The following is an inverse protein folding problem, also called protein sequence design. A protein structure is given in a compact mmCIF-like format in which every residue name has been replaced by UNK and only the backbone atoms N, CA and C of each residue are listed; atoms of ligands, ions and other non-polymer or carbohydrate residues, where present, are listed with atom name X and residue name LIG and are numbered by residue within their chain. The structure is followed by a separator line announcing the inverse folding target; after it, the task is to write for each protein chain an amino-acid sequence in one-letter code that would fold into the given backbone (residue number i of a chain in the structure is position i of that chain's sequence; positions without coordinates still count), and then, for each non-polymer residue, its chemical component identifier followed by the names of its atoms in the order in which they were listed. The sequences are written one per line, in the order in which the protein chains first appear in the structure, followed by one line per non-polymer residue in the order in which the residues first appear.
data_IF_038417669442
#
_entry.id   IF_038417669442
#
_cell.length_a   1.000
_cell.length_b   1.000
_cell.length_c   1.000
_cell.angle_alpha   90.00
_cell.angle_beta   90.00
_cell.angle_gamma   90.00
#
_symmetry.space_group_name_H-M   'P 1'
#
loop_
_entity.id
_entity.type
_entity.pdbx_description
1 polymer ?
#
# COMPACT_ATOMS: atom_id res chain seq x y z
N UNK A 1 -17.75 17.28 -18.76
CA UNK A 1 -18.98 17.47 -19.29
C UNK A 1 -19.71 17.75 -17.88
N UNK A 2 -20.16 17.16 -17.12
CA UNK A 2 -21.03 17.37 -16.00
C UNK A 2 -20.85 18.26 -14.91
N UNK A 3 -19.32 18.02 -14.67
CA UNK A 3 -18.69 19.07 -13.46
C UNK A 3 -19.09 20.86 -14.31
N UNK A 4 -18.53 20.89 -15.67
CA UNK A 4 -18.65 22.14 -16.33
C UNK A 4 -19.89 22.72 -16.19
N UNK A 5 -21.02 22.03 -16.81
CA UNK A 5 -22.37 21.78 -16.80
C UNK A 5 -23.09 22.81 -15.61
N UNK A 6 -22.23 22.06 -14.60
CA UNK A 6 -23.08 22.37 -12.74
C UNK A 6 -22.70 23.37 -12.60
N UNK A 7 -21.41 23.56 -13.06
CA UNK A 7 -20.40 25.14 -12.26
C UNK A 7 -20.97 26.33 -13.22
N UNK A 8 -20.85 25.98 -14.34
CA UNK A 8 -21.38 26.98 -15.19
C UNK A 8 -23.13 27.92 -15.00
N UNK A 9 -23.61 26.49 -14.98
CA UNK A 9 -25.16 27.34 -14.50
C UNK A 9 -25.56 27.77 -12.91
N UNK A 10 -24.86 27.53 -11.62
CA UNK A 10 -24.96 27.56 -10.38
C UNK A 10 -24.03 29.08 -9.94
N UNK A 11 -22.72 28.99 -10.59
CA UNK A 11 -22.01 29.92 -10.43
C UNK A 11 -21.56 31.05 -11.05
N UNK A 12 -21.14 30.82 -12.21
CA UNK A 12 -20.26 31.39 -13.24
C UNK A 12 -21.11 31.91 -14.18
N UNK A 13 -22.32 33.15 -14.35
CA UNK A 13 -23.08 33.66 -14.89
C UNK A 13 -22.05 35.01 -15.72
N UNK A 14 -21.30 34.23 -16.57
CA UNK A 14 -20.35 35.06 -17.67
C UNK A 14 -20.44 35.22 -19.17
N UNK A 15 -20.75 35.86 -19.90
CA UNK A 15 -20.22 35.90 -21.30
C UNK A 15 -19.66 35.64 -22.17
N UNK A 16 -19.13 34.42 -22.49
CA UNK A 16 -18.47 33.83 -23.22
C UNK A 16 -17.61 34.47 -24.55
N UNK A 17 -16.41 35.51 -23.91
CA UNK A 17 -15.69 36.59 -25.09
C UNK A 17 -15.09 35.60 -25.91
N UNK A 18 -15.42 35.46 -27.21
CA UNK A 18 -14.30 34.68 -28.15
C UNK A 18 -12.94 34.55 -27.95
N UNK A 19 -12.46 34.18 -27.18
CA UNK A 19 -10.94 33.60 -27.41
C UNK A 19 -10.35 34.02 -28.68
N UNK A 20 -10.13 35.09 -29.68
CA UNK A 20 -9.18 34.79 -30.36
C UNK A 20 -7.55 34.46 -29.80
N UNK A 21 -7.22 33.37 -30.33
CA UNK A 21 -5.72 32.49 -29.98
C UNK A 21 -5.13 33.54 -30.71
N UNK A 22 -4.75 34.31 -30.71
CA UNK A 22 -3.18 34.90 -31.63
C UNK A 22 -2.09 34.29 -30.93
N UNK A 23 -1.84 32.90 -31.78
CA UNK A 23 -0.71 32.40 -30.86
C UNK A 23 0.83 33.42 -31.26
N UNK A 24 1.63 33.36 -30.15
CA UNK A 24 2.87 33.84 -31.07
C UNK A 24 3.27 32.97 -31.43
N UNK A 25 4.65 33.55 -31.79
CA UNK A 25 5.46 32.81 -32.86
C UNK A 25 6.70 31.52 -31.67
N UNK A 26 5.96 30.34 -31.58
CA UNK A 26 6.63 29.51 -31.19
C UNK A 26 8.62 29.58 -31.09
N UNK A 27 9.05 30.18 -30.19
CA UNK A 27 10.67 29.87 -29.90
C UNK A 27 10.65 28.95 -29.08
N UNK A 28 11.49 28.10 -30.06
CA UNK A 28 12.54 26.56 -29.25
C UNK A 28 13.01 26.98 -27.98
N UNK A 29 12.89 26.78 -26.62
CA UNK A 29 13.45 27.26 -25.33
C UNK A 29 14.75 26.62 -25.72
N UNK A 30 15.98 27.68 -25.01
CA UNK A 30 17.52 27.07 -24.98
C UNK A 30 17.09 25.53 -23.66
N UNK A 31 18.07 24.63 -23.92
CA UNK A 31 17.65 23.99 -23.14
C UNK A 31 18.67 24.30 -21.52
N UNK A 32 19.95 24.85 -21.60
CA UNK A 32 20.65 25.39 -20.59
C UNK A 32 19.56 26.23 -19.82
N UNK A 33 18.56 27.29 -20.20
CA UNK A 33 17.73 28.28 -19.52
C UNK A 33 16.67 27.34 -18.90
N UNK A 34 16.22 26.23 -19.64
CA UNK A 34 15.13 25.06 -19.36
C UNK A 34 15.62 24.29 -17.96
N UNK A 35 16.67 24.16 -17.90
CA UNK A 35 17.26 23.04 -16.78
C UNK A 35 17.95 24.42 -15.74
N UNK A 36 18.32 25.51 -15.78
CA UNK A 36 18.73 26.61 -14.64
C UNK A 36 16.62 26.68 -14.13
N UNK A 37 16.18 26.74 -14.80
CA UNK A 37 14.92 27.40 -14.38
C UNK A 37 14.10 26.18 -13.58
N UNK A 38 14.50 25.07 -14.01
CA UNK A 38 13.86 23.76 -13.18
C UNK A 38 14.38 23.23 -12.39
N UNK A 39 15.82 23.87 -12.03
CA UNK A 39 16.84 23.15 -11.02
C UNK A 39 16.30 24.80 -9.99
N UNK A 40 16.12 25.57 -10.13
CA UNK A 40 15.98 26.89 -9.30
C UNK A 40 14.38 26.39 -8.56
N UNK A 41 13.30 25.87 -9.50
CA UNK A 41 12.03 25.39 -9.16
C UNK A 41 12.32 24.08 -8.28
N UNK A 42 13.06 23.33 -8.40
CA UNK A 42 12.97 21.70 -7.97
C UNK A 42 13.94 21.95 -6.56
N UNK A 43 14.75 22.63 -6.19
CA UNK A 43 15.58 23.41 -5.33
C UNK A 43 14.15 23.95 -4.42
N UNK A 44 13.87 25.03 -4.64
CA UNK A 44 12.75 25.62 -4.01
C UNK A 44 11.45 24.68 -3.25
N UNK A 45 10.98 23.91 -4.36
CA UNK A 45 10.18 22.69 -3.48
C UNK A 45 10.64 21.93 -2.47
N UNK A 46 12.18 21.12 -2.78
CA UNK A 46 12.89 20.41 -1.72
C UNK A 46 13.07 21.04 -0.50
N UNK A 47 13.51 22.72 -0.19
CA UNK A 47 13.98 23.68 0.77
C UNK A 47 12.64 23.31 1.16
N UNK A 48 11.14 23.75 0.49
CA UNK A 48 9.95 23.90 1.24
C UNK A 48 8.93 22.39 1.75
N UNK A 49 9.18 21.02 1.03
CA UNK A 49 8.21 20.38 1.48
C UNK A 49 9.37 19.11 1.59
N UNK A 50 10.54 18.88 1.48
CA UNK A 50 12.11 18.13 2.01
C UNK A 50 11.55 17.71 3.46
N UNK A 51 11.78 19.04 4.22
CA UNK A 51 11.64 18.68 5.99
C UNK A 51 10.13 18.28 6.11
N UNK A 52 8.90 18.43 5.45
CA UNK A 52 7.74 17.35 5.45
C UNK A 52 8.00 16.02 5.48
N UNK A 53 8.47 15.86 4.20
CA UNK A 53 8.67 14.60 3.48
C UNK A 53 9.21 13.68 5.10
N UNK A 54 10.59 14.01 5.17
CA UNK A 54 10.94 13.59 5.69
C UNK A 54 10.99 13.16 7.50
N UNK A 55 9.79 14.37 7.86
CA UNK A 55 9.14 14.19 9.29
C UNK A 55 7.97 13.16 9.35
N UNK A 56 7.16 12.90 8.35
CA UNK A 56 6.44 12.03 7.98
C UNK A 56 7.20 10.46 7.48
N UNK A 57 7.94 10.34 6.63
CA UNK A 57 8.83 9.19 7.47
C UNK A 57 8.90 8.50 8.23
N UNK A 58 10.11 9.39 8.90
CA UNK A 58 10.32 9.08 10.81
C UNK A 58 8.64 8.65 11.52
N UNK A 59 7.73 9.63 11.30
CA UNK A 59 6.66 9.24 11.81
C UNK A 59 5.75 7.80 11.54
N UNK A 60 5.60 7.49 10.20
CA UNK A 60 5.33 5.77 9.47
C UNK A 60 6.10 5.18 10.16
N UNK A 61 7.25 5.15 10.54
CA UNK A 61 8.63 4.38 10.65
C UNK A 61 8.22 3.48 12.20
N UNK A 62 8.13 4.95 13.21
CA UNK A 62 7.52 4.70 14.49
C UNK A 62 6.10 4.35 14.59
N UNK A 63 5.37 4.57 13.31
CA UNK A 63 3.76 3.64 13.63
C UNK A 63 3.73 2.37 13.09
N UNK A 64 4.53 2.35 12.50
CA UNK A 64 4.64 0.60 11.72
C UNK A 64 5.65 -0.21 12.63
N UNK A 65 6.72 0.63 13.35
CA UNK A 65 7.24 -0.16 14.42
C UNK A 65 6.67 -0.38 16.07
N UNK A 66 5.85 0.25 16.23
CA UNK A 66 5.50 0.31 17.83
C UNK A 66 3.82 0.25 18.09
N UNK A 67 3.57 -0.46 18.83
CA UNK A 67 4.11 -0.87 19.88
C UNK A 67 4.39 -2.63 19.19
N UNK A 68 5.94 -2.87 19.89
CA UNK A 68 6.45 -4.32 19.87
C UNK A 68 5.56 -5.45 21.27
N UNK A 69 4.80 -6.36 20.73
CA UNK A 69 4.03 -7.30 22.39
C UNK A 69 4.96 -8.02 22.55
N UNK A 70 5.51 -8.11 23.42
CA UNK A 70 6.58 -9.02 23.99
C UNK A 70 6.14 -10.26 23.73
N UNK A 71 4.69 -10.50 25.00
CA UNK A 71 4.25 -11.95 24.57
C UNK A 71 3.64 -12.11 23.28
N UNK A 72 3.44 -11.83 22.69
CA UNK A 72 2.99 -12.59 21.09
C UNK A 72 4.43 -13.30 20.51
N UNK A 73 5.34 -12.45 20.70
CA UNK A 73 6.72 -12.43 19.98
C UNK A 73 7.33 -13.80 20.72
N UNK A 74 7.08 -13.86 22.29
CA UNK A 74 7.93 -15.19 23.29
C UNK A 74 7.07 -16.11 22.62
N UNK A 75 5.59 -16.34 22.54
CA UNK A 75 4.31 -17.60 22.52
C UNK A 75 5.00 -17.78 20.80
N UNK A 76 4.92 -17.44 19.99
CA UNK A 76 5.38 -17.41 18.73
C UNK A 76 6.84 -18.30 18.55
N UNK A 77 7.79 -17.73 19.26
CA UNK A 77 9.20 -18.10 19.46
C UNK A 77 9.22 -19.54 20.32
N UNK A 78 8.27 -19.73 21.09
CA UNK A 78 8.27 -21.30 21.66
C UNK A 78 7.89 -21.82 21.03
N UNK A 79 6.64 -22.15 20.23
CA UNK A 79 5.44 -22.28 19.64
C UNK A 79 7.04 -23.25 18.16
N UNK A 80 7.78 -22.02 17.56
CA UNK A 80 8.66 -21.81 16.46
C UNK A 80 9.76 -23.06 16.91
N UNK A 81 10.30 -23.30 18.91
CA UNK A 81 11.19 -24.28 19.45
C UNK A 81 10.74 -25.23 19.28
N UNK A 82 9.47 -25.74 19.60
CA UNK A 82 8.48 -27.34 19.89
C UNK A 82 8.47 -27.35 18.31
N UNK A 83 8.40 -27.20 17.26
CA UNK A 83 8.64 -27.40 16.33
C UNK A 83 9.66 -28.15 15.53
N UNK A 84 10.96 -27.12 16.11
CA UNK A 84 12.07 -27.24 15.56
C UNK A 84 12.79 -28.48 16.42
N UNK A 85 12.22 -28.68 17.81
CA UNK A 85 12.45 -29.81 18.21
C UNK A 85 12.12 -30.67 18.38
N UNK A 86 10.42 -31.34 17.84
CA UNK A 86 10.10 -32.12 17.24
C UNK A 86 10.61 -32.70 15.99
N UNK A 87 10.62 -31.70 14.98
CA UNK A 87 11.54 -31.86 13.91
C UNK A 87 12.77 -32.68 14.09
N UNK A 88 13.51 -32.36 15.32
CA UNK A 88 15.06 -33.07 15.16
C UNK A 88 14.92 -34.33 15.97
N UNK A 89 13.80 -34.75 17.02
CA UNK A 89 13.59 -35.32 17.18
C UNK A 89 13.22 -37.50 16.38
N UNK A 90 12.58 -36.44 15.30
CA UNK A 90 11.90 -37.41 14.21
C UNK A 90 13.04 -37.44 13.06
N UNK A 91 13.93 -36.46 13.21
CA UNK A 91 14.98 -36.68 11.84
C UNK A 91 15.58 -37.96 12.79
N UNK A 92 16.10 -37.33 14.27
CA UNK A 92 17.11 -38.75 14.85
C UNK A 92 16.45 -40.24 14.84
N UNK A 93 15.35 -40.04 15.18
CA UNK A 93 14.66 -41.54 15.33
C UNK A 93 14.67 -42.19 13.93
N UNK A 94 14.59 -41.32 12.63
CA UNK A 94 14.48 -41.96 11.05
C UNK A 94 15.57 -42.08 10.84
N UNK A 95 16.88 -41.35 11.53
CA UNK A 95 18.20 -41.99 11.08
C UNK A 95 19.00 -43.02 11.71
N UNK A 96 18.38 -43.08 13.04
CA UNK A 96 18.89 -44.35 13.76
C UNK A 96 18.21 -45.78 13.09
N UNK A 97 17.30 -45.35 12.52
CA UNK A 97 16.35 -46.34 11.82
C UNK A 97 16.67 -47.14 10.83
N UNK A 98 17.44 -46.38 9.87
CA UNK A 98 18.29 -46.64 8.23
C UNK A 98 17.22 -45.93 7.36
N UNK A 99 16.61 -45.32 7.44
CA UNK A 99 15.19 -44.55 6.97
C UNK A 99 15.67 -44.23 5.07
N UNK A 100 15.00 -44.44 4.36
CA UNK A 100 15.40 -44.27 2.79
C UNK A 100 15.37 -42.61 3.24
N UNK A 101 16.33 -42.48 2.09
CA UNK A 101 16.37 -40.63 1.47
C UNK A 101 14.98 -40.24 1.61
N UNK A 102 14.11 -40.58 0.52
CA UNK A 102 12.50 -40.26 0.12
C UNK A 102 12.22 -39.55 1.77
N UNK A 103 12.23 -40.44 2.48
CA UNK A 103 11.12 -40.02 4.14
C UNK A 103 11.68 -39.05 4.97
N UNK A 104 13.24 -39.17 4.43
CA UNK A 104 14.08 -37.43 5.30
C UNK A 104 13.33 -36.03 4.62
N UNK A 105 13.34 -36.75 3.24
CA UNK A 105 13.28 -35.29 1.87
C UNK A 105 11.61 -34.25 2.36
N UNK A 106 10.63 -35.67 2.54
CA UNK A 106 9.34 -35.74 2.88
C UNK A 106 8.88 -34.43 3.98
N UNK A 107 9.68 -35.50 5.01
CA UNK A 107 9.73 -35.14 6.52
C UNK A 107 10.34 -33.25 6.27
N UNK A 108 11.35 -32.93 5.63
CA UNK A 108 12.19 -31.87 5.54
C UNK A 108 11.29 -30.69 5.06
N UNK A 109 10.47 -31.13 4.12
CA UNK A 109 9.38 -30.59 3.26
C UNK A 109 8.34 -29.77 4.04
N UNK A 110 7.84 -31.17 5.17
CA UNK A 110 6.97 -30.58 5.87
C UNK A 110 7.31 -29.80 7.10
N UNK A 111 8.07 -30.12 8.04
CA UNK A 111 8.48 -29.01 8.68
C UNK A 111 8.66 -27.42 8.57
N UNK A 112 9.93 -27.49 6.79
CA UNK A 112 10.40 -26.26 6.32
C UNK A 112 8.65 -25.62 5.97
N UNK A 113 7.86 -26.52 5.38
CA UNK A 113 6.40 -25.65 5.55
C UNK A 113 5.24 -24.79 6.69
N UNK A 114 5.71 -26.16 7.85
CA UNK A 114 5.16 -25.55 9.12
C UNK A 114 5.86 -24.64 9.83
N UNK A 115 7.56 -24.77 9.90
CA UNK A 115 7.49 -23.45 10.05
C UNK A 115 7.65 -22.10 9.35
N UNK A 116 8.16 -21.59 8.26
CA UNK A 116 7.67 -20.73 7.35
C UNK A 116 6.27 -20.59 7.58
N UNK A 117 4.72 -20.96 8.05
CA UNK A 117 3.40 -20.61 8.26
C UNK A 117 3.69 -19.85 9.37
N UNK A 118 4.34 -20.53 10.51
CA UNK A 118 4.47 -19.85 11.90
C UNK A 118 4.81 -18.59 11.73
N UNK A 119 6.02 -18.42 11.13
CA UNK A 119 6.67 -17.53 11.02
C UNK A 119 5.94 -16.02 10.13
N UNK A 120 5.33 -16.14 9.27
CA UNK A 120 3.78 -15.65 8.74
C UNK A 120 3.14 -15.03 9.34
N UNK A 121 2.56 -16.04 10.35
CA UNK A 121 1.28 -15.92 11.41
C UNK A 121 1.55 -15.14 11.67
N UNK A 122 3.00 -15.54 12.70
CA UNK A 122 3.68 -14.09 14.08
C UNK A 122 4.03 -12.69 13.22
N UNK A 123 4.27 -12.27 11.95
CA UNK A 123 4.36 -11.17 11.52
C UNK A 123 3.23 -10.63 11.64
N UNK A 124 2.39 -10.98 10.74
CA UNK A 124 0.99 -10.75 11.15
C UNK A 124 0.39 -10.48 11.85
N UNK A 125 0.48 -10.49 13.22
CA UNK A 125 0.10 -10.39 14.35
C UNK A 125 0.42 -9.57 14.89
N UNK A 126 2.32 -9.13 14.93
CA UNK A 126 2.97 -8.22 15.53
C UNK A 126 2.53 -7.36 14.58
N UNK A 127 2.23 -7.06 13.18
CA UNK A 127 1.73 -6.04 12.78
C UNK A 127 0.52 -5.49 12.94
N UNK A 128 -0.83 -6.35 13.02
CA UNK A 128 -1.92 -6.02 13.79
C UNK A 128 -1.68 -5.24 15.06
N UNK A 129 -1.02 -5.45 15.61
CA UNK A 129 -0.67 -4.69 17.12
C UNK A 129 -0.16 -3.55 16.76
N UNK A 130 0.41 -3.22 16.05
CA UNK A 130 1.25 -1.96 15.62
C UNK A 130 0.10 -0.64 15.42
N UNK A 131 0.46 0.64 15.54
CA UNK A 131 -0.35 1.57 15.17
C UNK A 131 -0.90 1.69 13.83
N UNK A 132 0.03 1.39 12.89
CA UNK A 132 0.05 1.53 10.98
C UNK A 132 -0.99 0.14 11.12
N UNK A 133 -1.15 -1.20 11.45
CA UNK A 133 -2.12 -2.13 11.64
C UNK A 133 -3.47 -1.86 12.54
N UNK A 134 -3.37 -1.29 13.76
CA UNK A 134 -4.47 -0.81 14.15
C UNK A 134 -5.45 0.44 13.24
N UNK A 135 -5.09 1.26 13.17
CA UNK A 135 -5.41 1.39 11.75
C UNK A 135 -6.09 1.13 10.36
N UNK A 136 -5.45 0.18 10.00
CA UNK A 136 -5.96 -0.62 8.72
C UNK A 136 -6.85 -1.29 9.00
N UNK A 137 -7.06 -2.28 10.76
CA UNK A 137 -8.21 -2.45 11.02
C UNK A 137 -9.47 -1.53 11.33
N UNK A 138 -9.02 -0.55 11.54
CA UNK A 138 -10.00 0.70 11.91
C UNK A 138 -10.75 1.00 10.06
N UNK A 139 -9.97 0.67 9.46
CA UNK A 139 -10.77 1.40 7.84
C UNK A 139 -11.09 0.23 7.46
N UNK A 140 -10.78 -1.14 7.57
CA UNK A 140 -11.31 -2.65 7.09
C UNK A 140 -12.68 -2.76 6.84
N UNK A 141 -13.24 -2.19 8.20
CA UNK A 141 -15.32 -2.46 7.50
C UNK A 141 -15.42 -1.72 6.42
N UNK A 142 -15.22 -0.33 6.60
CA UNK A 142 -15.01 0.51 5.28
C UNK A 142 -14.56 -0.10 3.63
N UNK A 143 -13.28 -0.67 3.57
CA UNK A 143 -12.47 -1.66 3.07
C UNK A 143 -13.34 -3.26 2.22
N UNK A 144 -13.82 -3.93 3.54
CA UNK A 144 -14.59 -4.91 3.21
C UNK A 144 -15.52 -5.14 2.32
N UNK A 145 -16.56 -4.23 2.04
CA UNK A 145 -17.57 -4.38 0.83
C UNK A 145 -16.94 -4.41 -0.16
N UNK A 146 -15.71 -3.75 -0.74
CA UNK A 146 -14.87 -3.73 -2.30
C UNK A 146 -14.10 -4.65 -2.43
N UNK A 147 -14.12 -5.91 -1.09
CA UNK A 147 -13.10 -6.95 -1.55
C UNK A 147 -11.32 -6.79 -0.70
N UNK A 148 -11.73 -5.83 -0.19
CA UNK A 148 -10.22 -5.84 0.47
C UNK A 148 -10.51 -5.86 1.60
N UNK A 149 -8.83 -6.68 2.16
CA UNK A 149 -8.18 -7.16 3.27
C UNK A 149 -7.59 -5.75 4.09
N UNK A 150 -7.57 -6.47 5.68
CA UNK A 150 -7.22 -5.41 6.48
C UNK A 150 -5.75 -5.36 5.42
N UNK A 151 -5.01 -5.61 5.00
CA UNK A 151 -3.13 -5.54 4.39
C UNK A 151 -3.22 -4.51 3.82
N UNK A 152 -4.29 -4.53 2.84
CA UNK A 152 -4.62 -3.49 1.89
C UNK A 152 -4.74 -2.27 2.47
N UNK A 153 -5.63 -2.01 3.74
CA UNK A 153 -5.69 -1.22 4.25
C UNK A 153 -4.82 -0.48 5.02
N UNK A 154 -4.23 -1.10 5.35
CA UNK A 154 -2.32 -0.42 6.11
C UNK A 154 -1.76 0.27 4.70
N UNK A 155 -1.20 -0.35 4.02
CA UNK A 155 -0.90 0.11 2.48
C UNK A 155 -1.53 1.44 1.72
N UNK A 156 -3.03 1.03 2.30
CA UNK A 156 -3.29 2.60 1.40
C UNK A 156 -3.37 3.56 2.50
N UNK A 157 -3.16 3.56 3.70
CA UNK A 157 -2.86 4.62 5.27
C UNK A 157 -1.15 4.95 4.68
N UNK A 158 -0.23 3.99 4.58
CA UNK A 158 0.97 4.71 4.43
C UNK A 158 1.12 5.00 2.80
N UNK A 159 0.65 4.85 1.73
CA UNK A 159 0.24 4.95 0.61
C UNK A 159 0.27 6.60 0.66
N UNK A 160 -0.67 7.25 1.39
CA UNK A 160 -1.52 8.58 1.56
C UNK A 160 0.21 9.74 1.35
N UNK A 161 1.34 9.01 2.28
CA UNK A 161 2.23 9.96 1.92
C UNK A 161 3.07 9.85 0.47
N UNK A 162 3.02 8.52 -0.16
CA UNK A 162 3.96 8.29 -1.19
C UNK A 162 3.33 7.32 -1.99
N UNK A 163 2.68 7.26 -3.26
CA UNK A 163 1.57 6.27 -3.72
C UNK A 163 2.45 5.14 -4.19
N UNK A 164 3.89 4.84 -4.77
CA UNK A 164 4.86 4.34 -4.58
C UNK A 164 5.12 3.17 -3.43
N UNK A 165 4.68 3.64 -2.34
CA UNK A 165 5.10 2.84 -0.65
C UNK A 165 3.58 1.88 -0.30
N UNK A 166 2.68 2.25 -1.69
CA UNK A 166 1.47 0.92 -1.61
C UNK A 166 2.41 -0.19 -1.93
N UNK A 167 2.92 -0.57 -2.92
CA UNK A 167 3.42 -1.59 -3.71
C UNK A 167 4.46 -2.18 -2.33
N UNK A 168 5.55 -1.32 -1.88
CA UNK A 168 6.45 -2.08 -0.86
C UNK A 168 6.14 -2.34 0.01
N UNK A 169 4.77 -1.53 1.12
CA UNK A 169 4.24 -1.98 2.64
C UNK A 169 3.76 -3.26 2.06
N UNK A 170 2.71 -3.35 1.00
CA UNK A 170 2.02 -4.51 0.34
C UNK A 170 3.31 -5.78 0.04
N UNK A 171 4.61 -5.35 -0.24
CA UNK A 171 6.07 -6.36 -0.38
C UNK A 171 5.90 -7.03 1.07
N UNK A 172 6.30 -5.84 2.12
CA UNK A 172 6.21 -6.24 3.31
C UNK A 172 5.29 -7.06 4.13
N UNK A 173 4.24 -6.65 4.09
CA UNK A 173 3.21 -7.53 4.70
C UNK A 173 2.80 -8.80 3.99
N UNK A 174 2.76 -8.89 2.90
CA UNK A 174 2.67 -10.11 1.77
C UNK A 174 4.33 -11.48 1.96
N UNK A 175 5.37 -10.57 3.13
CA UNK A 175 6.15 -11.25 3.08
C UNK A 175 6.85 -11.67 1.53
N UNK A 176 6.98 -10.83 0.72
CA UNK A 176 7.96 -10.88 -0.57
C UNK A 176 9.31 -10.37 -0.17
N UNK A 177 9.76 -9.76 0.94
CA UNK A 177 10.80 -9.49 0.90
C UNK A 177 12.16 -9.94 1.63
N UNK A 178 11.35 -11.38 2.69
CA UNK A 178 12.48 -12.28 3.59
C UNK A 178 12.65 -13.22 2.48
N UNK A 179 12.25 -14.11 1.72
CA UNK A 179 12.55 -15.25 1.30
C UNK A 179 13.90 -15.33 0.05
N UNK A 180 15.16 -16.01 0.48
CA UNK A 180 15.71 -16.45 0.04
C UNK A 180 16.23 -16.82 -1.65
N UNK A 181 14.95 -17.21 -1.76
CA UNK A 181 13.77 -17.51 -2.90
C UNK A 181 13.40 -15.86 -3.87
N UNK A 182 14.39 -15.25 -4.77
CA UNK A 182 14.24 -14.32 -5.07
C UNK A 182 12.56 -14.37 -5.77
N UNK A 183 11.35 -15.03 -5.52
CA UNK A 183 10.03 -15.17 -5.72
C UNK A 183 9.18 -13.48 -5.64
N UNK A 184 9.44 -12.70 -7.05
CA UNK A 184 8.35 -11.88 -6.88
C UNK A 184 7.37 -11.25 -6.68
N UNK A 185 6.89 -10.86 -5.64
CA UNK A 185 5.42 -10.46 -4.95
C UNK A 185 4.20 -10.80 -5.66
N UNK A 186 4.30 -9.98 -7.56
CA UNK A 186 3.61 -10.84 -8.35
C UNK A 186 3.57 -12.73 -8.03
N UNK A 187 4.44 -13.27 -8.12
CA UNK A 187 4.24 -14.94 -8.15
C UNK A 187 3.45 -14.96 -6.75
N UNK A 188 3.72 -14.26 -5.29
CA UNK A 188 3.37 -14.76 -4.49
C UNK A 188 1.54 -14.56 -4.42
N UNK A 189 1.46 -13.35 -4.23
CA UNK A 189 -0.06 -12.82 -4.90
C UNK A 189 -1.23 -13.66 -6.15
N UNK A 190 -0.79 -14.50 -6.41
CA UNK A 190 -1.07 -15.48 -7.59
C UNK A 190 -1.95 -16.45 -6.30
N UNK A 191 -1.18 -16.70 -5.30
CA UNK A 191 -1.75 -17.43 -4.58
C UNK A 191 -2.83 -17.70 -3.69
N UNK A 192 -4.11 -18.49 -4.06
CA UNK A 192 -5.01 -18.14 -3.42
C UNK A 192 -5.42 -18.02 -1.54
N UNK A 193 -4.09 -18.87 -1.02
CA UNK A 193 -3.81 -18.75 0.17
C UNK A 193 -3.62 -17.48 1.27
N UNK A 194 -3.51 -16.07 0.02
CA UNK A 194 -3.74 -14.84 0.31
C UNK A 194 -4.98 -13.62 0.61
N UNK A 195 -5.75 -14.96 0.08
CA UNK A 195 -7.26 -14.32 -0.21
C UNK A 195 -7.87 -13.06 -0.82
N UNK A 196 -6.83 -12.77 -1.84
CA UNK A 196 -6.82 -11.59 -2.86
C UNK A 196 -7.74 -12.48 -4.53
N UNK A 197 -9.25 -11.87 -4.47
CA UNK A 197 -9.46 -12.04 -5.53
C UNK A 197 -9.45 -11.42 -6.73
N UNK A 198 -9.24 -12.15 -7.93
CA UNK A 198 -8.75 -10.74 -9.29
C UNK A 198 -9.65 -9.48 -9.63
N UNK A 199 -10.87 -10.16 -9.05
CA UNK A 199 -11.73 -9.15 -9.20
C UNK A 199 -11.28 -7.48 -8.01
N UNK A 200 -10.70 -7.98 -6.46
CA UNK A 200 -10.14 -7.46 -5.81
C UNK A 200 -8.93 -6.07 -6.50
N UNK A 201 -8.13 -7.40 -6.87
CA UNK A 201 -7.08 -6.59 -7.07
C UNK A 201 -6.95 -5.66 -8.48
N UNK A 202 -8.09 -6.00 -9.11
CA UNK A 202 -8.37 -4.62 -10.57
C UNK A 202 -8.91 -3.54 -9.29
N UNK A 203 -10.30 -3.70 -8.42
CA UNK A 203 -10.78 -2.48 -8.02
C UNK A 203 -10.02 -2.21 -7.03
N UNK A 204 -8.56 -2.53 -6.55
CA UNK A 204 -7.47 -1.61 -5.56
C UNK A 204 -6.66 -0.98 -6.62
N UNK A 205 -6.08 -1.25 -7.45
CA UNK A 205 -5.23 -0.73 -8.79
C UNK A 205 -6.05 0.76 -8.92
N UNK A 206 -7.75 0.38 -9.21
CA UNK A 206 -8.10 1.82 -10.08
C UNK A 206 -8.50 2.67 -8.59
N UNK A 207 -8.50 1.89 -6.93
CA UNK A 207 -8.57 2.74 -5.76
C UNK A 207 -7.27 3.73 -6.17
N UNK A 208 -6.34 3.10 -5.82
CA UNK A 208 -4.81 3.85 -5.91
C UNK A 208 -4.49 4.63 -6.88
N UNK A 209 -5.00 4.88 -7.95
CA UNK A 209 -4.92 5.65 -8.95
C UNK A 209 -5.97 7.04 -8.72
N UNK A 210 -6.93 6.34 -7.98
CA UNK A 210 -8.22 7.81 -8.13
C UNK A 210 -7.99 8.50 -6.81
N UNK A 211 -7.80 7.58 -5.58
CA UNK A 211 -7.94 8.34 -4.48
C UNK A 211 -6.83 9.58 -4.10
N UNK A 212 -6.71 10.05 -2.93
CA UNK A 212 -6.05 11.42 -2.04
C UNK A 212 -4.60 11.49 -2.99
N UNK A 213 -4.23 12.62 -3.33
CA UNK A 213 -3.32 12.71 -3.93
C UNK A 213 -2.36 13.06 -2.65
N UNK A 214 -0.76 13.03 -2.97
CA UNK A 214 0.00 13.17 -2.14
C UNK A 214 0.30 13.69 -1.80
N UNK A 215 0.81 13.37 0.25
CA UNK A 215 0.94 14.32 1.72
C UNK A 215 0.81 15.69 0.95
N UNK A 216 2.48 16.08 0.12
CA UNK A 216 2.92 17.25 -0.04
C UNK A 216 1.65 17.89 -1.37
N UNK A 217 0.78 17.63 -1.81
CA UNK A 217 -0.23 18.48 -2.91
C UNK A 217 -1.27 18.98 -1.83
N UNK A 218 -1.48 18.03 -0.75
CA UNK A 218 -2.20 18.03 -0.05
C UNK A 218 -2.30 19.54 0.94
N UNK A 219 -0.91 19.33 1.30
CA UNK A 219 -0.29 20.63 2.09
C UNK A 219 -0.04 21.74 0.71
N UNK A 220 0.23 21.47 -0.39
CA UNK A 220 0.09 22.92 -0.62
C UNK A 220 -1.32 23.46 -1.16
N UNK A 221 -2.51 22.41 -1.14
CA UNK A 221 -3.47 23.13 -1.16
C UNK A 221 -3.95 23.76 0.52
N UNK A 222 -3.51 23.46 1.52
CA UNK A 222 -3.69 24.01 2.29
C UNK A 222 -2.95 25.32 2.49
N UNK A 223 -1.95 25.10 2.40
CA UNK A 223 -1.34 26.79 2.19
C UNK A 223 -1.45 27.56 1.37
N UNK A 224 -2.16 27.50 0.16
CA UNK A 224 -2.97 28.51 -0.50
C UNK A 224 -4.49 28.53 -1.06
N UNK A 225 -5.15 27.78 -0.40
CA UNK A 225 -6.57 28.00 -0.21
C UNK A 225 -7.06 27.74 0.80
N UNK A 226 -6.29 27.36 1.47
CA UNK A 226 -6.62 26.97 2.93
C UNK A 226 -6.97 25.57 3.23
N UNK A 227 -6.80 25.57 4.95
CA UNK A 227 -7.32 23.80 5.72
C UNK A 227 -8.24 23.03 4.85
N UNK A 228 -9.30 23.87 5.38
CA UNK A 228 -10.98 23.46 5.09
C UNK A 228 -11.27 22.53 4.08
N UNK A 229 -10.66 23.40 2.86
CA UNK A 229 -10.24 23.15 1.39
C UNK A 229 -9.76 21.82 0.91
N UNK A 230 -8.47 21.82 1.60
CA UNK A 230 -7.62 20.38 1.70
C UNK A 230 -8.53 19.23 2.10
N UNK A 231 -8.67 19.54 3.58
CA UNK A 231 -9.55 18.25 4.08
C UNK A 231 -10.79 18.17 2.87
N UNK A 232 -11.76 18.88 2.47
CA UNK A 232 -12.81 18.79 1.74
C UNK A 232 -12.21 17.89 0.07
N UNK A 233 -11.16 18.22 -0.37
CA UNK A 233 -10.22 17.74 -1.04
C UNK A 233 -10.09 15.78 -0.94
N UNK A 234 -9.71 15.58 0.19
CA UNK A 234 -9.23 14.59 0.73
C UNK A 234 -11.04 13.71 1.17
N UNK A 235 -11.79 13.82 1.55
CA UNK A 235 -12.90 13.47 1.53
C UNK A 235 -13.60 13.30 -0.04
N UNK A 236 -13.62 14.50 -0.79
CA UNK A 236 -14.48 14.26 -1.82
C UNK A 236 -13.88 12.99 -2.27
N UNK A 237 -12.58 13.09 -2.51
CA UNK A 237 -11.87 11.92 -3.47
C UNK A 237 -11.58 10.85 -3.15
N UNK A 238 -11.35 10.60 -1.62
CA UNK A 238 -11.30 8.76 -1.10
C UNK A 238 -13.41 8.55 -1.72
N UNK A 239 -14.05 9.42 -1.41
CA UNK A 239 -15.38 8.79 -1.31
C UNK A 239 -15.84 8.54 -2.70
N UNK A 240 -15.08 9.18 -3.53
CA UNK A 240 -15.37 9.17 -5.37
C UNK A 240 -14.82 7.69 -5.64
N UNK A 241 -13.14 7.85 -5.03
CA UNK A 241 -12.55 6.75 -5.41
C UNK A 241 -13.20 5.38 -4.50
N UNK A 242 -14.00 5.10 -3.47
CA UNK A 242 -14.56 4.26 -2.92
C UNK A 242 -15.91 3.67 -3.68
N UNK A 243 -16.74 4.71 -4.49
CA UNK A 243 -17.72 4.94 -5.52
C UNK A 243 -17.43 3.96 -6.66
N UNK A 244 -16.60 4.46 -7.18
CA UNK A 244 -16.07 3.70 -8.58
C UNK A 244 -15.14 2.30 -8.33
N UNK A 245 -14.45 1.89 -6.90
CA UNK A 245 -13.76 0.83 -6.75
C UNK A 245 -14.69 -0.39 -6.40
N UNK A 246 -16.06 0.45 -6.04
CA UNK A 246 -17.35 -0.48 -5.45
C UNK A 246 -17.94 -1.13 -6.74
N UNK A 247 -18.16 -0.32 -7.57
CA UNK A 247 -18.73 -0.50 -8.78
C UNK A 247 -18.45 -1.73 -9.46
N UNK A 248 -16.73 -1.24 -9.62
CA UNK A 248 -16.02 -2.12 -10.68
C UNK A 248 -15.69 -3.45 -9.95
N UNK A 249 -15.88 -3.75 -8.96
CA UNK A 249 -15.93 -4.78 -7.71
C UNK A 249 -16.62 -5.55 -7.91
N UNK A 250 -18.19 -5.32 -7.95
CA UNK A 250 -19.19 -5.64 -8.02
C UNK A 250 -19.33 -6.40 -9.73
N UNK A 251 -18.89 -5.63 -10.87
CA UNK A 251 -19.24 -5.82 -11.81
C UNK A 251 -18.17 -6.99 -12.69
N UNK A 252 -17.07 -6.80 -11.70
CA UNK A 252 -15.72 -7.56 -12.24
C UNK A 252 -16.02 -8.60 -11.20
N UNK A 253 -16.42 -8.91 -10.44
CA UNK A 253 -17.27 -10.38 -9.82
C UNK A 253 -18.51 -11.01 -10.29
N UNK A 254 -19.20 -10.03 -11.39
CA UNK A 254 -20.30 -10.87 -11.87
C UNK A 254 -19.20 -11.61 -13.30
N UNK A 255 -18.39 -11.06 -13.91
CA UNK A 255 -17.75 -11.40 -15.23
C UNK A 255 -16.52 -12.44 -15.44
N UNK A 256 -15.66 -12.48 -13.51
CA UNK A 256 -14.40 -13.16 -13.59
C UNK A 256 -14.99 -13.97 -12.48
#
# INVERSE_FOLDING_TARGET
FISAKLFNNTILKGKSMPFVMELPPYRMPTIKTMLIHMWDRASSYLRKMGGIILAFSIIIWVLSEYPKPYHIEQDYNNRIQQVKQEYKISLSSLQKQHASQQVIQELNQKYSTILEDLEIQKRQEMVKYTFIGKTGLLIYPLLKPLGFNWQMGVSLTTGFVAKEVVVSTMGVLYHATDDESNQNLSQKLKNPRYGISKASALAFMIFVMIYIPCLATVIAIAREIGPRWAVFSIFYQVFVAWIVSFALYHVARLII
#
